data_IF_060889792419
#
_entry.id   IF_060889792419
#
_cell.length_a   1.000
_cell.length_b   1.000
_cell.length_c   1.000
_cell.angle_alpha   90.00
_cell.angle_beta   90.00
_cell.angle_gamma   90.00
#
_symmetry.space_group_name_H-M   'P 1'
#
loop_
_entity.id
_entity.type
_entity.pdbx_description
1 polymer ?
#
# COMPACT_ATOMS: atom_id res chain seq x y z
N UNK A 11 -15.61 -12.90 20.28
CA UNK A 11 -16.28 -12.51 19.05
C UNK A 11 -15.28 -12.10 17.98
N UNK A 12 -15.52 -10.96 17.36
CA UNK A 12 -14.61 -10.41 16.36
C UNK A 12 -13.32 -9.86 16.97
N UNK A 13 -13.31 -9.63 18.29
CA UNK A 13 -12.19 -8.91 18.90
C UNK A 13 -10.91 -9.71 18.83
N UNK A 14 -10.96 -11.01 19.10
CA UNK A 14 -9.71 -11.78 19.17
C UNK A 14 -8.98 -11.82 17.83
N UNK A 15 -9.59 -12.25 16.71
CA UNK A 15 -8.85 -12.24 15.45
C UNK A 15 -8.44 -10.85 14.98
N UNK A 16 -9.28 -9.84 15.19
CA UNK A 16 -8.95 -8.47 14.82
C UNK A 16 -7.76 -7.92 15.59
N UNK A 17 -7.71 -8.12 16.91
CA UNK A 17 -6.56 -7.65 17.69
C UNK A 17 -5.27 -8.36 17.31
N UNK A 18 -5.31 -9.68 17.10
CA UNK A 18 -4.11 -10.40 16.72
C UNK A 18 -3.64 -9.98 15.33
N UNK A 19 -4.56 -9.84 14.38
CA UNK A 19 -4.16 -9.42 13.05
C UNK A 19 -3.67 -7.98 13.02
N UNK A 20 -4.29 -7.11 13.82
CA UNK A 20 -3.83 -5.72 13.91
C UNK A 20 -2.44 -5.66 14.53
N UNK A 21 -2.17 -6.48 15.54
CA UNK A 21 -0.83 -6.52 16.13
C UNK A 21 0.18 -7.07 15.12
N UNK A 22 -0.19 -8.09 14.36
CA UNK A 22 0.71 -8.62 13.33
C UNK A 22 1.01 -7.56 12.28
N UNK A 23 -0.01 -6.84 11.83
CA UNK A 23 0.19 -5.79 10.85
C UNK A 23 0.91 -4.58 11.37
N UNK A 24 0.80 -4.31 12.67
CA UNK A 24 1.57 -3.23 13.27
C UNK A 24 3.04 -3.59 13.35
N UNK A 25 3.34 -4.79 13.84
CA UNK A 25 4.73 -5.19 14.00
C UNK A 25 5.38 -5.64 12.71
N UNK A 26 4.61 -5.93 11.66
CA UNK A 26 5.18 -6.25 10.37
C UNK A 26 5.38 -5.03 9.49
N UNK A 27 4.73 -3.91 9.80
CA UNK A 27 4.91 -2.68 9.06
C UNK A 27 5.64 -1.59 9.85
N UNK A 28 5.86 -1.78 11.15
CA UNK A 28 6.71 -0.88 11.92
C UNK A 28 8.14 -1.22 11.57
N UNK A 29 8.60 -0.63 10.46
CA UNK A 29 9.91 -0.92 9.88
C UNK A 29 10.74 0.35 9.90
N UNK A 30 11.55 0.56 10.94
CA UNK A 30 12.35 1.78 11.02
C UNK A 30 13.37 1.93 9.90
N UNK A 31 13.80 0.83 9.27
CA UNK A 31 14.80 0.92 8.22
C UNK A 31 14.23 1.33 6.88
N UNK A 32 12.91 1.28 6.70
CA UNK A 32 12.33 1.64 5.41
C UNK A 32 12.57 3.09 5.02
N UNK A 33 12.38 4.10 5.88
CA UNK A 33 12.69 5.47 5.46
C UNK A 33 14.15 5.67 5.06
N UNK A 34 15.08 4.99 5.73
CA UNK A 34 16.49 5.07 5.40
C UNK A 34 16.99 3.81 4.70
N UNK A 35 16.17 3.23 3.82
CA UNK A 35 16.64 2.10 3.03
C UNK A 35 17.68 2.53 2.01
N UNK A 36 17.43 3.63 1.29
CA UNK A 36 18.36 4.08 0.27
C UNK A 36 19.72 4.44 0.85
N UNK A 37 19.83 5.25 1.91
CA UNK A 37 21.16 5.47 2.50
C UNK A 37 21.81 4.21 3.05
N UNK A 38 21.00 3.24 3.50
CA UNK A 38 21.56 2.05 4.13
C UNK A 38 22.37 1.23 3.14
N UNK A 39 21.78 0.89 2.00
CA UNK A 39 22.45 0.08 0.99
C UNK A 39 23.16 0.92 -0.07
N UNK A 40 23.50 2.17 0.28
CA UNK A 40 24.31 3.02 -0.58
C UNK A 40 25.43 3.70 0.20
N UNK A 41 25.54 3.45 1.50
CA UNK A 41 26.56 4.04 2.31
C UNK A 41 27.74 3.11 2.50
N UNK A 42 28.33 3.10 3.69
CA UNK A 42 29.49 2.26 3.97
C UNK A 42 29.16 0.80 4.31
N UNK A 43 27.89 0.46 4.53
CA UNK A 43 27.52 -0.90 4.87
C UNK A 43 27.55 -1.83 3.65
N UNK A 44 27.12 -1.34 2.49
CA UNK A 44 27.07 -2.14 1.28
C UNK A 44 27.95 -1.59 0.16
N UNK A 45 28.13 -0.28 0.11
CA UNK A 45 28.93 0.38 -0.94
C UNK A 45 28.41 0.03 -2.33
N UNK A 46 27.11 0.24 -2.52
CA UNK A 46 26.44 -0.04 -3.79
C UNK A 46 26.16 1.28 -4.50
N UNK A 47 26.56 1.36 -5.77
CA UNK A 47 26.34 2.56 -6.54
C UNK A 47 24.85 2.80 -6.78
N UNK A 48 24.45 4.07 -6.81
CA UNK A 48 23.05 4.42 -6.95
C UNK A 48 22.46 3.93 -8.27
N UNK A 49 23.29 3.73 -9.29
CA UNK A 49 22.79 3.20 -10.56
C UNK A 49 22.30 1.76 -10.40
N UNK A 50 23.02 0.95 -9.62
CA UNK A 50 22.68 -0.45 -9.49
C UNK A 50 21.45 -0.68 -8.61
N UNK A 51 21.03 0.32 -7.85
CA UNK A 51 19.93 0.15 -6.91
C UNK A 51 18.60 0.41 -7.58
N UNK A 52 18.61 1.15 -8.69
CA UNK A 52 17.35 1.53 -9.32
C UNK A 52 17.15 0.84 -10.66
N UNK A 53 18.23 0.28 -11.22
CA UNK A 53 18.16 -0.36 -12.52
C UNK A 53 18.41 -1.86 -12.48
N UNK A 54 18.91 -2.40 -11.37
CA UNK A 54 19.20 -3.82 -11.26
C UNK A 54 18.63 -4.45 -10.01
N UNK A 55 18.24 -3.67 -9.02
CA UNK A 55 17.76 -4.19 -7.75
C UNK A 55 16.27 -3.91 -7.61
N UNK A 56 15.89 -2.63 -7.71
CA UNK A 56 14.49 -2.26 -7.49
C UNK A 56 13.51 -2.88 -8.48
N UNK A 57 13.76 -2.92 -9.79
CA UNK A 57 12.79 -3.55 -10.70
C UNK A 57 12.53 -5.02 -10.40
N UNK A 58 13.49 -5.71 -9.78
CA UNK A 58 13.27 -7.08 -9.37
C UNK A 58 12.10 -7.16 -8.39
N UNK A 59 11.95 -6.14 -7.56
CA UNK A 59 10.82 -6.13 -6.63
C UNK A 59 9.50 -6.10 -7.38
N UNK A 60 9.38 -5.27 -8.41
CA UNK A 60 8.12 -5.21 -9.16
C UNK A 60 7.86 -6.50 -9.91
N UNK A 61 8.89 -7.07 -10.53
CA UNK A 61 8.70 -8.33 -11.25
C UNK A 61 8.26 -9.45 -10.30
N UNK A 62 8.93 -9.56 -9.15
CA UNK A 62 8.56 -10.57 -8.17
C UNK A 62 7.19 -10.29 -7.60
N UNK A 63 6.84 -9.02 -7.44
CA UNK A 63 5.50 -8.65 -6.99
C UNK A 63 4.44 -9.17 -7.94
N UNK A 64 4.64 -9.00 -9.24
CA UNK A 64 3.66 -9.52 -10.21
C UNK A 64 3.58 -11.04 -10.16
N UNK A 65 4.74 -11.71 -10.30
CA UNK A 65 4.74 -13.16 -10.43
C UNK A 65 4.47 -13.87 -9.11
N UNK A 66 4.42 -13.14 -8.00
CA UNK A 66 4.01 -13.71 -6.73
C UNK A 66 2.61 -13.27 -6.31
N UNK A 67 2.10 -12.18 -6.89
CA UNK A 67 0.69 -11.86 -6.78
C UNK A 67 -0.17 -12.85 -7.53
N UNK A 68 0.32 -13.40 -8.65
CA UNK A 68 -0.51 -14.41 -9.32
C UNK A 68 -0.82 -15.59 -8.40
N UNK A 69 0.18 -16.26 -7.80
CA UNK A 69 -0.17 -17.37 -6.89
C UNK A 69 -1.06 -16.94 -5.74
N UNK A 70 -0.88 -15.71 -5.24
CA UNK A 70 -1.64 -15.28 -4.07
C UNK A 70 -3.12 -15.20 -4.41
N UNK A 71 -3.48 -14.52 -5.49
CA UNK A 71 -4.89 -14.40 -5.80
C UNK A 71 -5.44 -15.69 -6.40
N UNK A 72 -4.56 -16.62 -6.77
CA UNK A 72 -5.05 -17.92 -7.24
C UNK A 72 -5.17 -18.91 -6.09
N UNK A 73 -4.21 -18.89 -5.15
CA UNK A 73 -4.12 -19.94 -4.15
C UNK A 73 -4.54 -19.55 -2.74
N UNK A 74 -4.64 -18.25 -2.41
CA UNK A 74 -4.86 -17.86 -1.02
C UNK A 74 -6.21 -18.35 -0.49
N UNK A 75 -7.25 -18.26 -1.31
CA UNK A 75 -8.59 -18.64 -0.84
C UNK A 75 -8.66 -20.12 -0.47
N UNK A 76 -8.02 -20.99 -1.25
CA UNK A 76 -8.07 -22.42 -0.96
C UNK A 76 -7.31 -22.76 0.31
N UNK A 77 -6.22 -22.05 0.60
CA UNK A 77 -5.37 -22.39 1.73
C UNK A 77 -5.86 -21.69 2.99
N UNK A 78 -6.98 -20.96 2.88
CA UNK A 78 -7.67 -20.35 4.01
C UNK A 78 -6.87 -19.24 4.67
N UNK A 79 -6.05 -18.54 3.89
CA UNK A 79 -5.52 -17.21 4.21
C UNK A 79 -4.48 -17.17 5.31
N UNK A 80 -4.32 -18.24 6.08
CA UNK A 80 -3.29 -18.17 7.12
C UNK A 80 -1.91 -18.53 6.60
N UNK A 81 -1.74 -19.64 5.84
CA UNK A 81 -0.39 -19.98 5.36
C UNK A 81 0.26 -18.87 4.55
N UNK A 82 -0.52 -18.10 3.79
CA UNK A 82 0.06 -16.99 3.04
C UNK A 82 0.53 -15.90 4.01
N UNK A 83 -0.22 -15.65 5.08
CA UNK A 83 0.22 -14.71 6.10
C UNK A 83 1.47 -15.23 6.79
N UNK A 84 1.48 -16.52 7.14
CA UNK A 84 2.67 -17.11 7.76
C UNK A 84 3.85 -17.05 6.79
N UNK A 85 3.59 -17.31 5.51
CA UNK A 85 4.64 -17.19 4.51
C UNK A 85 5.14 -15.76 4.40
N UNK A 86 4.24 -14.81 4.70
CA UNK A 86 4.59 -13.37 4.69
C UNK A 86 5.55 -13.09 5.86
N UNK A 87 5.27 -13.69 7.02
CA UNK A 87 6.13 -13.54 8.18
C UNK A 87 7.49 -14.18 7.99
N UNK A 88 7.52 -15.36 7.37
CA UNK A 88 8.80 -16.01 7.11
C UNK A 88 9.54 -15.38 5.94
N UNK A 89 8.84 -14.62 5.09
CA UNK A 89 9.52 -13.85 4.04
C UNK A 89 10.03 -12.52 4.58
N UNK A 90 9.38 -11.99 5.62
CA UNK A 90 9.96 -10.84 6.33
C UNK A 90 11.29 -11.21 6.95
N UNK A 91 11.37 -12.38 7.57
CA UNK A 91 12.60 -12.79 8.26
C UNK A 91 13.73 -12.95 7.26
N UNK A 92 13.47 -13.61 6.14
CA UNK A 92 14.49 -13.82 5.13
C UNK A 92 14.92 -12.48 4.52
N UNK A 93 13.95 -11.61 4.21
CA UNK A 93 14.26 -10.34 3.58
C UNK A 93 15.20 -9.50 4.45
N UNK A 94 14.83 -9.30 5.72
CA UNK A 94 15.63 -8.43 6.57
C UNK A 94 16.89 -9.12 7.06
N UNK A 95 16.89 -10.45 7.13
CA UNK A 95 18.12 -11.18 7.44
C UNK A 95 19.14 -11.02 6.32
N UNK A 96 18.69 -11.09 5.08
CA UNK A 96 19.61 -10.89 3.96
C UNK A 96 20.02 -9.43 3.83
N UNK A 97 19.12 -8.49 4.17
CA UNK A 97 19.51 -7.09 4.21
C UNK A 97 20.56 -6.84 5.28
N UNK A 98 20.45 -7.53 6.42
CA UNK A 98 21.44 -7.39 7.49
C UNK A 98 22.81 -7.86 7.03
N UNK A 99 22.89 -9.08 6.49
CA UNK A 99 24.17 -9.74 6.22
C UNK A 99 24.33 -10.07 4.74
N UNK A 100 23.87 -9.20 3.86
CA UNK A 100 23.99 -9.41 2.41
C UNK A 100 24.92 -8.38 1.80
N UNK A 101 25.71 -8.84 0.84
CA UNK A 101 26.64 -7.99 0.11
C UNK A 101 26.51 -8.25 -1.38
N UNK A 102 26.60 -7.19 -2.17
CA UNK A 102 26.54 -7.32 -3.61
C UNK A 102 25.14 -7.19 -4.15
N UNK A 103 25.06 -6.95 -5.47
CA UNK A 103 23.78 -6.79 -6.14
C UNK A 103 23.00 -8.09 -6.15
N UNK A 104 23.69 -9.23 -6.27
CA UNK A 104 23.00 -10.50 -6.46
C UNK A 104 22.08 -10.83 -5.29
N UNK A 105 22.54 -10.64 -4.06
CA UNK A 105 21.70 -10.95 -2.91
C UNK A 105 20.68 -9.86 -2.62
N UNK A 106 20.95 -8.62 -3.03
CA UNK A 106 19.91 -7.59 -2.99
C UNK A 106 18.75 -7.92 -3.90
N UNK A 107 19.01 -8.56 -5.04
CA UNK A 107 17.93 -8.98 -5.91
C UNK A 107 17.07 -10.05 -5.23
N UNK A 108 17.71 -10.95 -4.48
CA UNK A 108 16.94 -11.93 -3.71
C UNK A 108 16.14 -11.24 -2.61
N UNK A 109 16.71 -10.21 -2.01
CA UNK A 109 15.98 -9.41 -1.02
C UNK A 109 14.72 -8.83 -1.65
N UNK A 110 14.87 -8.27 -2.85
CA UNK A 110 13.71 -7.67 -3.53
C UNK A 110 12.69 -8.73 -3.91
N UNK A 111 13.15 -9.91 -4.30
CA UNK A 111 12.23 -11.01 -4.60
C UNK A 111 11.39 -11.37 -3.38
N UNK A 112 12.05 -11.49 -2.22
CA UNK A 112 11.32 -11.84 -1.01
C UNK A 112 10.43 -10.69 -0.54
N UNK A 113 10.82 -9.44 -0.84
CA UNK A 113 9.94 -8.31 -0.53
C UNK A 113 8.70 -8.33 -1.42
N UNK A 114 8.86 -8.68 -2.69
CA UNK A 114 7.70 -8.87 -3.53
C UNK A 114 6.78 -9.96 -3.03
N UNK A 115 7.36 -11.06 -2.56
CA UNK A 115 6.57 -12.09 -1.89
C UNK A 115 5.85 -11.53 -0.67
N UNK A 116 6.53 -10.69 0.09
CA UNK A 116 5.94 -10.10 1.30
C UNK A 116 4.71 -9.29 0.95
N UNK A 117 4.79 -8.47 -0.10
CA UNK A 117 3.65 -7.62 -0.44
C UNK A 117 2.51 -8.44 -1.06
N UNK A 118 2.86 -9.40 -1.93
CA UNK A 118 1.86 -10.30 -2.47
C UNK A 118 1.09 -11.00 -1.36
N UNK A 119 1.76 -11.36 -0.28
CA UNK A 119 1.08 -11.94 0.87
C UNK A 119 0.42 -10.90 1.77
N UNK A 120 0.83 -9.63 1.69
CA UNK A 120 0.08 -8.58 2.35
C UNK A 120 -1.34 -8.50 1.80
N UNK A 121 -1.49 -8.84 0.52
CA UNK A 121 -2.84 -8.96 -0.04
C UNK A 121 -3.68 -9.94 0.78
N UNK A 122 -3.11 -11.12 1.05
CA UNK A 122 -3.82 -12.11 1.87
C UNK A 122 -4.00 -11.63 3.30
N UNK A 123 -3.05 -10.87 3.82
CA UNK A 123 -3.23 -10.26 5.14
C UNK A 123 -4.48 -9.41 5.18
N UNK A 124 -4.72 -8.64 4.11
CA UNK A 124 -5.92 -7.82 4.06
C UNK A 124 -7.18 -8.67 3.94
N UNK A 125 -7.13 -9.76 3.17
CA UNK A 125 -8.34 -10.57 2.98
C UNK A 125 -8.68 -11.43 4.20
N UNK A 126 -7.68 -11.76 5.03
CA UNK A 126 -7.87 -12.76 6.08
C UNK A 126 -8.97 -12.36 7.04
N UNK A 127 -8.96 -11.09 7.49
CA UNK A 127 -9.89 -10.70 8.55
C UNK A 127 -11.32 -10.77 8.07
N UNK A 128 -11.57 -10.46 6.79
CA UNK A 128 -12.90 -10.68 6.23
C UNK A 128 -13.22 -12.16 6.17
N UNK A 129 -12.20 -13.01 6.02
CA UNK A 129 -12.48 -14.44 6.00
C UNK A 129 -12.93 -14.99 7.35
N UNK A 130 -12.78 -14.25 8.45
CA UNK A 130 -13.02 -14.82 9.78
C UNK A 130 -14.13 -14.12 10.55
N UNK A 131 -14.46 -12.86 10.27
CA UNK A 131 -15.45 -12.15 11.07
C UNK A 131 -16.78 -12.13 10.33
N UNK A 132 -17.85 -11.89 11.09
CA UNK A 132 -19.18 -11.80 10.51
C UNK A 132 -19.31 -10.52 9.68
N UNK A 133 -20.18 -10.53 8.67
CA UNK A 133 -20.31 -9.35 7.81
C UNK A 133 -20.76 -8.10 8.55
N UNK A 134 -21.39 -8.29 9.71
CA UNK A 134 -21.82 -7.17 10.55
C UNK A 134 -20.65 -6.35 11.06
N UNK A 135 -19.46 -6.95 11.21
CA UNK A 135 -18.28 -6.23 11.68
C UNK A 135 -17.33 -5.90 10.53
N UNK A 136 -17.76 -6.05 9.28
CA UNK A 136 -16.87 -5.79 8.16
C UNK A 136 -16.45 -4.33 8.08
N UNK A 137 -17.31 -3.41 8.54
CA UNK A 137 -16.96 -2.00 8.46
C UNK A 137 -15.88 -1.64 9.46
N UNK A 138 -16.20 -1.75 10.76
CA UNK A 138 -15.26 -1.39 11.82
C UNK A 138 -13.89 -2.00 11.56
N UNK A 139 -13.85 -3.33 11.58
CA UNK A 139 -12.65 -4.11 11.32
C UNK A 139 -11.86 -3.51 10.17
N UNK A 140 -12.54 -3.25 9.04
CA UNK A 140 -11.87 -2.70 7.86
C UNK A 140 -10.93 -1.57 8.26
N UNK A 141 -11.50 -0.49 8.79
CA UNK A 141 -10.69 0.65 9.15
C UNK A 141 -9.55 0.24 10.05
N UNK A 142 -9.89 -0.48 11.14
CA UNK A 142 -8.90 -0.86 12.12
C UNK A 142 -7.71 -1.51 11.44
N UNK A 143 -7.98 -2.49 10.57
CA UNK A 143 -6.89 -3.17 9.89
C UNK A 143 -6.01 -2.16 9.18
N UNK A 144 -6.57 -1.45 8.20
CA UNK A 144 -5.77 -0.49 7.47
C UNK A 144 -5.09 0.46 8.45
N UNK A 145 -5.85 0.91 9.45
CA UNK A 145 -5.34 1.91 10.38
C UNK A 145 -4.00 1.48 10.95
N UNK A 146 -3.95 0.26 11.52
CA UNK A 146 -2.74 -0.09 12.24
C UNK A 146 -1.56 -0.08 11.29
N UNK A 147 -1.73 -0.63 10.09
CA UNK A 147 -0.63 -0.65 9.14
C UNK A 147 -0.11 0.75 8.92
N UNK A 148 -1.01 1.68 8.58
CA UNK A 148 -0.57 3.06 8.38
C UNK A 148 0.08 3.59 9.64
N UNK A 149 -0.60 3.43 10.78
CA UNK A 149 -0.03 3.91 12.04
C UNK A 149 1.32 3.27 12.28
N UNK A 150 1.44 1.97 11.96
CA UNK A 150 2.70 1.28 12.14
C UNK A 150 3.82 2.05 11.46
N UNK A 151 3.62 2.38 10.18
CA UNK A 151 4.67 3.08 9.45
C UNK A 151 5.05 4.36 10.18
N UNK A 152 4.04 5.15 10.57
CA UNK A 152 4.33 6.39 11.28
C UNK A 152 5.22 6.11 12.48
N UNK A 153 4.80 5.16 13.32
CA UNK A 153 5.60 4.86 14.50
C UNK A 153 7.01 4.52 14.08
N UNK A 154 7.15 3.56 13.15
CA UNK A 154 8.47 3.21 12.70
C UNK A 154 9.25 4.42 12.26
N UNK A 155 8.64 5.21 11.37
CA UNK A 155 9.33 6.38 10.85
C UNK A 155 9.78 7.27 12.00
N UNK A 156 8.86 7.64 12.88
CA UNK A 156 9.25 8.56 13.93
C UNK A 156 10.31 7.92 14.80
N UNK A 157 10.12 6.63 15.14
CA UNK A 157 11.14 5.95 15.92
C UNK A 157 12.48 6.04 15.21
N UNK A 158 12.51 5.68 13.93
CA UNK A 158 13.75 5.74 13.18
C UNK A 158 14.34 7.14 13.27
N UNK A 159 13.52 8.17 13.02
CA UNK A 159 14.04 9.52 13.04
C UNK A 159 14.60 9.86 14.41
N UNK A 160 13.88 9.50 15.48
CA UNK A 160 14.41 9.73 16.81
C UNK A 160 15.71 8.96 16.99
N UNK A 161 15.72 7.69 16.57
CA UNK A 161 16.91 6.87 16.71
C UNK A 161 18.07 7.38 15.88
N UNK A 162 17.83 8.28 14.93
CA UNK A 162 18.93 8.91 14.22
C UNK A 162 19.25 10.29 14.77
N UNK A 163 18.26 10.97 15.37
CA UNK A 163 18.45 12.34 15.84
C UNK A 163 18.52 12.43 17.36
N UNK A 164 18.56 11.30 18.05
CA UNK A 164 18.70 11.29 19.50
C UNK A 164 19.71 10.29 20.03
N UNK A 165 20.19 9.35 19.21
CA UNK A 165 21.13 8.34 19.66
C UNK A 165 22.34 8.16 18.76
N UNK A 166 22.39 8.84 17.62
CA UNK A 166 23.47 8.66 16.63
C UNK A 166 23.62 7.19 16.28
N UNK A 167 22.48 6.51 16.12
CA UNK A 167 22.43 5.07 15.93
C UNK A 167 22.59 4.73 14.45
N UNK A 168 23.51 3.82 14.16
CA UNK A 168 23.81 3.47 12.79
C UNK A 168 22.63 2.74 12.15
N UNK A 169 22.67 2.63 10.82
CA UNK A 169 21.60 2.01 10.08
C UNK A 169 21.56 0.50 10.24
N UNK A 170 22.68 -0.14 10.59
CA UNK A 170 22.70 -1.59 10.71
C UNK A 170 21.82 -2.07 11.85
N UNK A 171 22.02 -1.45 13.01
CA UNK A 171 21.21 -1.75 14.22
C UNK A 171 19.76 -1.38 13.93
N UNK A 172 19.53 -0.22 13.28
CA UNK A 172 18.18 0.17 12.91
C UNK A 172 17.49 -0.94 12.12
N UNK A 173 18.22 -1.53 11.19
CA UNK A 173 17.67 -2.62 10.40
C UNK A 173 17.46 -3.87 11.25
N UNK A 174 18.34 -4.10 12.24
CA UNK A 174 18.11 -5.26 13.09
C UNK A 174 16.90 -5.03 14.00
N UNK A 175 16.64 -3.78 14.39
CA UNK A 175 15.39 -3.50 15.09
C UNK A 175 14.19 -3.76 14.18
N UNK A 176 14.31 -3.39 12.91
CA UNK A 176 13.25 -3.72 11.96
C UNK A 176 13.02 -5.24 11.89
N UNK A 177 14.11 -6.01 11.85
CA UNK A 177 14.00 -7.46 11.83
C UNK A 177 13.37 -8.01 13.09
N UNK A 178 13.75 -7.46 14.25
CA UNK A 178 13.13 -7.89 15.51
C UNK A 178 11.64 -7.58 15.52
N UNK A 179 11.28 -6.43 14.94
CA UNK A 179 9.88 -5.98 14.85
C UNK A 179 9.07 -6.94 13.98
N UNK A 180 9.61 -7.34 12.83
CA UNK A 180 8.89 -8.26 11.95
C UNK A 180 8.97 -9.69 12.46
N UNK A 181 9.98 -10.02 13.28
CA UNK A 181 10.02 -11.34 13.90
C UNK A 181 8.89 -11.50 14.91
N UNK A 182 8.62 -10.47 15.70
CA UNK A 182 7.49 -10.51 16.62
C UNK A 182 6.18 -10.62 15.85
N UNK A 183 6.10 -9.96 14.69
CA UNK A 183 4.90 -10.08 13.85
C UNK A 183 4.67 -11.51 13.41
N UNK A 184 5.75 -12.23 13.11
CA UNK A 184 5.62 -13.63 12.72
C UNK A 184 5.04 -14.47 13.86
N UNK A 185 5.51 -14.23 15.09
CA UNK A 185 4.97 -14.95 16.23
C UNK A 185 3.50 -14.61 16.46
N UNK A 186 3.12 -13.34 16.27
CA UNK A 186 1.71 -12.99 16.36
C UNK A 186 0.89 -13.68 15.29
N UNK A 187 1.41 -13.76 14.06
CA UNK A 187 0.68 -14.40 12.98
C UNK A 187 0.54 -15.90 13.22
N UNK A 188 1.46 -16.48 14.00
CA UNK A 188 1.30 -17.88 14.39
C UNK A 188 0.03 -18.09 15.20
N UNK A 189 -0.39 -17.07 15.95
CA UNK A 189 -1.53 -17.14 16.85
C UNK A 189 -2.86 -16.78 16.17
N UNK A 190 -2.84 -16.46 14.89
CA UNK A 190 -4.08 -16.13 14.19
C UNK A 190 -5.01 -17.35 14.14
N UNK A 191 -6.28 -17.16 14.47
CA UNK A 191 -7.24 -18.26 14.32
C UNK A 191 -7.36 -18.70 12.87
N UNK A 192 -7.47 -20.00 12.67
CA UNK A 192 -7.61 -20.54 11.33
C UNK A 192 -9.04 -20.37 10.83
N UNK A 193 -9.25 -19.76 9.68
CA UNK A 193 -10.61 -19.59 9.17
C UNK A 193 -11.24 -20.94 8.86
N UNK A 194 -12.57 -20.99 8.97
CA UNK A 194 -13.29 -22.23 8.71
C UNK A 194 -13.30 -22.52 7.21
N UNK A 195 -13.54 -23.79 6.89
CA UNK A 195 -13.48 -24.24 5.50
C UNK A 195 -14.60 -23.61 4.67
N UNK A 196 -14.28 -23.34 3.41
CA UNK A 196 -15.22 -22.75 2.45
C UNK A 196 -15.80 -21.44 2.95
N UNK A 261 -12.01 -27.47 -18.39
CA UNK A 261 -10.64 -27.34 -17.94
C UNK A 261 -10.48 -26.14 -17.01
N UNK A 262 -9.35 -25.46 -17.11
CA UNK A 262 -9.10 -24.28 -16.27
C UNK A 262 -10.00 -23.11 -16.66
N UNK A 263 -10.49 -23.09 -17.90
CA UNK A 263 -11.31 -21.98 -18.36
C UNK A 263 -12.57 -21.84 -17.52
N UNK A 264 -13.08 -22.95 -16.97
CA UNK A 264 -14.22 -22.89 -16.07
C UNK A 264 -13.94 -21.96 -14.90
N UNK A 265 -12.73 -22.04 -14.33
CA UNK A 265 -12.34 -21.12 -13.26
C UNK A 265 -12.58 -19.69 -13.66
N UNK A 266 -12.26 -19.35 -14.91
CA UNK A 266 -12.46 -17.97 -15.39
C UNK A 266 -13.92 -17.56 -15.27
N UNK A 267 -14.82 -18.44 -15.68
CA UNK A 267 -16.25 -18.08 -15.58
C UNK A 267 -16.68 -17.96 -14.13
N UNK A 268 -16.01 -18.67 -13.22
CA UNK A 268 -16.29 -18.47 -11.80
C UNK A 268 -15.97 -17.04 -11.40
N UNK A 269 -14.88 -16.48 -11.93
CA UNK A 269 -14.58 -15.08 -11.72
C UNK A 269 -15.75 -14.21 -12.15
N UNK A 270 -16.42 -14.57 -13.25
CA UNK A 270 -17.59 -13.84 -13.69
C UNK A 270 -18.69 -13.88 -12.64
N UNK A 271 -18.84 -15.05 -12.00
CA UNK A 271 -19.85 -15.18 -10.92
C UNK A 271 -19.40 -14.38 -9.70
N UNK A 272 -18.10 -14.10 -9.58
CA UNK A 272 -17.59 -13.38 -8.41
C UNK A 272 -17.82 -11.89 -8.54
N UNK A 273 -17.79 -11.35 -9.76
CA UNK A 273 -17.96 -9.92 -10.00
C UNK A 273 -19.38 -9.58 -10.46
N UNK A 274 -20.35 -10.44 -10.16
CA UNK A 274 -21.71 -10.22 -10.66
C UNK A 274 -22.48 -9.27 -9.75
N UNK A 275 -21.85 -8.80 -8.68
CA UNK A 275 -22.53 -7.95 -7.71
C UNK A 275 -22.95 -6.62 -8.31
N UNK A 276 -22.26 -6.18 -9.36
CA UNK A 276 -22.56 -4.96 -10.11
C UNK A 276 -22.36 -3.71 -9.25
N UNK A 277 -21.98 -3.90 -7.99
CA UNK A 277 -21.51 -2.82 -7.14
C UNK A 277 -20.05 -2.98 -6.80
N UNK A 278 -19.54 -4.22 -6.82
CA UNK A 278 -18.13 -4.50 -6.67
C UNK A 278 -17.30 -4.02 -7.85
N UNK A 279 -17.81 -4.14 -9.07
CA UNK A 279 -17.08 -3.67 -10.24
C UNK A 279 -16.78 -2.19 -10.14
N UNK A 280 -17.76 -1.41 -9.68
CA UNK A 280 -17.55 0.02 -9.46
C UNK A 280 -16.41 0.27 -8.48
N UNK A 281 -16.47 -0.36 -7.31
CA UNK A 281 -15.43 -0.18 -6.31
C UNK A 281 -14.11 -0.81 -6.73
N UNK A 282 -14.15 -1.97 -7.39
CA UNK A 282 -12.92 -2.58 -7.87
C UNK A 282 -12.29 -1.76 -8.99
N UNK A 283 -13.12 -1.21 -9.88
CA UNK A 283 -12.58 -0.36 -10.94
C UNK A 283 -11.95 0.90 -10.37
N UNK A 284 -12.54 1.48 -9.33
CA UNK A 284 -11.85 2.57 -8.65
C UNK A 284 -10.54 2.09 -8.04
N UNK A 285 -10.57 0.93 -7.37
CA UNK A 285 -9.37 0.40 -6.73
C UNK A 285 -8.28 0.11 -7.76
N UNK A 286 -8.66 -0.50 -8.88
CA UNK A 286 -7.66 -0.88 -9.88
C UNK A 286 -6.94 0.35 -10.43
N UNK A 287 -7.62 1.49 -10.47
CA UNK A 287 -7.03 2.66 -11.12
C UNK A 287 -6.51 3.68 -10.12
N UNK A 288 -7.22 3.92 -9.02
CA UNK A 288 -6.81 4.94 -8.06
C UNK A 288 -5.55 4.58 -7.29
N UNK A 289 -5.37 3.31 -6.91
CA UNK A 289 -4.13 2.90 -6.27
C UNK A 289 -2.97 2.80 -7.23
N UNK A 290 -3.23 2.51 -8.52
CA UNK A 290 -2.18 2.55 -9.51
C UNK A 290 -1.58 3.94 -9.62
N UNK A 291 -2.41 4.98 -9.61
CA UNK A 291 -1.89 6.33 -9.58
C UNK A 291 -1.35 6.72 -8.21
N UNK A 292 -1.95 6.20 -7.14
CA UNK A 292 -1.52 6.55 -5.80
C UNK A 292 -0.11 6.06 -5.51
N UNK A 293 0.23 4.85 -5.91
CA UNK A 293 1.59 4.35 -5.70
C UNK A 293 2.63 5.14 -6.50
N UNK A 294 2.28 5.60 -7.71
CA UNK A 294 3.21 6.44 -8.45
C UNK A 294 3.38 7.80 -7.79
N UNK A 295 2.28 8.38 -7.30
CA UNK A 295 2.39 9.63 -6.55
C UNK A 295 3.26 9.42 -5.32
N UNK A 296 3.09 8.28 -4.64
CA UNK A 296 3.90 7.97 -3.47
C UNK A 296 5.38 7.88 -3.83
N UNK A 297 5.68 7.22 -4.94
CA UNK A 297 7.07 7.05 -5.34
C UNK A 297 7.71 8.37 -5.73
N UNK A 298 6.99 9.23 -6.44
CA UNK A 298 7.62 10.42 -7.00
C UNK A 298 7.35 11.70 -6.22
N UNK A 299 6.61 11.66 -5.12
CA UNK A 299 6.44 12.87 -4.32
C UNK A 299 7.75 13.28 -3.66
N UNK A 300 8.61 12.32 -3.31
CA UNK A 300 9.92 12.65 -2.77
C UNK A 300 10.74 13.44 -3.78
N UNK A 301 10.73 13.00 -5.04
CA UNK A 301 11.47 13.69 -6.09
C UNK A 301 10.85 15.05 -6.35
N UNK A 302 9.52 15.14 -6.29
CA UNK A 302 8.85 16.43 -6.45
C UNK A 302 9.30 17.42 -5.38
N UNK A 303 9.34 16.97 -4.13
CA UNK A 303 9.77 17.84 -3.04
C UNK A 303 11.24 18.24 -3.20
N UNK A 304 12.08 17.29 -3.58
CA UNK A 304 13.49 17.59 -3.79
C UNK A 304 13.71 18.55 -4.96
N UNK A 305 12.81 18.56 -5.92
CA UNK A 305 12.86 19.49 -7.04
C UNK A 305 12.27 20.85 -6.72
N UNK A 306 11.30 20.93 -5.80
CA UNK A 306 10.69 22.19 -5.42
C UNK A 306 11.35 22.82 -4.20
N UNK A 307 12.56 22.34 -3.86
CA UNK A 307 13.31 22.85 -2.69
C UNK A 307 14.79 22.51 -2.83
N UNK A 308 15.57 23.28 -3.62
CA UNK A 308 17.01 23.01 -3.79
C UNK A 308 17.80 23.52 -2.57
N UNK A 309 17.24 24.48 -1.84
CA UNK A 309 17.91 25.04 -0.64
C UNK A 309 17.63 24.17 0.60
N UNK A 310 18.67 23.63 1.21
CA UNK A 310 18.53 22.77 2.42
C UNK A 310 17.45 21.75 2.06
N UNK A 311 16.40 21.66 2.89
CA UNK A 311 15.27 20.70 2.68
C UNK A 311 15.83 19.28 2.54
N UNK A 312 16.36 18.72 3.63
CA UNK A 312 16.96 17.36 3.63
C UNK A 312 15.88 16.28 3.84
N UNK A 313 16.31 15.01 3.91
CA UNK A 313 15.40 13.86 4.08
C UNK A 313 14.64 13.96 5.41
N UNK A 314 15.28 14.46 6.46
CA UNK A 314 14.64 14.61 7.81
C UNK A 314 13.29 15.33 7.66
N UNK A 315 13.27 16.47 6.96
CA UNK A 315 12.03 17.26 6.76
C UNK A 315 11.05 16.51 5.84
N UNK A 316 11.59 15.70 4.91
CA UNK A 316 10.74 14.93 3.95
C UNK A 316 10.21 13.67 4.62
N UNK A 317 11.11 12.69 4.87
CA UNK A 317 10.76 11.41 5.49
C UNK A 317 9.87 11.61 6.71
N UNK A 318 9.99 12.79 7.34
CA UNK A 318 9.18 13.11 8.51
C UNK A 318 7.77 13.50 8.11
N UNK A 319 7.66 14.41 7.13
CA UNK A 319 6.34 14.80 6.64
C UNK A 319 5.60 13.58 6.13
N UNK A 320 6.34 12.70 5.43
CA UNK A 320 5.79 11.43 4.89
C UNK A 320 5.09 10.65 6.03
N UNK A 321 5.72 10.58 7.20
CA UNK A 321 5.12 9.92 8.35
C UNK A 321 3.84 10.62 8.77
N UNK A 322 3.91 11.93 9.03
CA UNK A 322 2.72 12.62 9.50
C UNK A 322 1.61 12.52 8.46
N UNK A 323 1.95 12.59 7.18
CA UNK A 323 0.93 12.45 6.15
C UNK A 323 0.20 11.13 6.31
N UNK A 324 0.95 10.03 6.38
CA UNK A 324 0.29 8.75 6.50
C UNK A 324 -0.42 8.62 7.84
N UNK A 325 0.05 9.34 8.87
CA UNK A 325 -0.69 9.37 10.12
C UNK A 325 -2.11 9.84 9.88
N UNK A 326 -2.26 10.93 9.14
CA UNK A 326 -3.60 11.37 8.79
C UNK A 326 -4.37 10.26 8.10
N UNK A 327 -3.73 9.59 7.14
CA UNK A 327 -4.37 8.46 6.50
C UNK A 327 -4.82 7.42 7.51
N UNK A 328 -3.95 7.09 8.46
CA UNK A 328 -4.35 6.18 9.53
C UNK A 328 -5.62 6.65 10.20
N UNK A 329 -5.64 7.91 10.63
CA UNK A 329 -6.84 8.45 11.26
C UNK A 329 -8.03 8.27 10.32
N UNK A 330 -7.86 8.67 9.06
CA UNK A 330 -8.96 8.51 8.11
C UNK A 330 -9.41 7.07 8.04
N UNK A 331 -8.47 6.13 7.92
CA UNK A 331 -8.87 4.73 7.89
C UNK A 331 -9.62 4.37 9.15
N UNK A 332 -9.06 4.73 10.32
CA UNK A 332 -9.75 4.42 11.57
C UNK A 332 -11.09 5.12 11.62
N UNK A 333 -11.19 6.31 11.02
CA UNK A 333 -12.47 7.01 10.99
C UNK A 333 -13.52 6.16 10.31
N UNK A 334 -13.18 5.53 9.18
CA UNK A 334 -14.13 4.65 8.50
C UNK A 334 -14.54 3.52 9.42
N UNK A 335 -13.60 3.02 10.21
CA UNK A 335 -13.93 1.99 11.18
C UNK A 335 -14.83 2.51 12.28
N UNK A 336 -14.65 3.77 12.68
CA UNK A 336 -15.28 4.17 13.93
C UNK A 336 -16.61 4.91 13.74
N UNK A 337 -16.90 5.63 12.66
CA UNK A 337 -18.13 6.41 12.55
C UNK A 337 -19.24 5.51 12.00
N UNK A 338 -20.43 5.63 12.57
CA UNK A 338 -21.58 4.86 12.12
C UNK A 338 -22.19 5.56 10.92
N UNK A 339 -21.77 5.16 9.73
CA UNK A 339 -22.26 5.72 8.48
C UNK A 339 -22.73 4.58 7.59
N UNK A 340 -23.93 4.75 7.03
CA UNK A 340 -24.50 3.76 6.11
C UNK A 340 -23.86 3.99 4.74
N UNK A 341 -22.79 3.24 4.49
CA UNK A 341 -21.99 3.43 3.28
C UNK A 341 -22.68 2.89 2.04
N UNK A 342 -23.81 2.20 2.22
CA UNK A 342 -24.52 1.65 1.06
C UNK A 342 -25.01 2.75 0.14
N UNK A 343 -25.56 3.84 0.68
CA UNK A 343 -26.01 4.97 -0.12
C UNK A 343 -24.96 6.06 -0.25
N UNK A 344 -24.13 6.25 0.76
CA UNK A 344 -23.11 7.29 0.74
C UNK A 344 -21.79 6.82 0.16
N UNK A 345 -21.70 5.57 -0.30
CA UNK A 345 -20.44 5.09 -0.86
C UNK A 345 -20.06 5.81 -2.15
N UNK A 346 -21.03 5.98 -3.06
CA UNK A 346 -20.73 6.63 -4.32
C UNK A 346 -20.50 8.14 -4.14
N UNK A 347 -21.29 8.76 -3.26
CA UNK A 347 -21.07 10.17 -2.96
C UNK A 347 -19.69 10.38 -2.34
N UNK A 348 -19.30 9.50 -1.42
CA UNK A 348 -17.96 9.57 -0.85
C UNK A 348 -16.90 9.38 -1.92
N UNK A 349 -17.11 8.41 -2.82
CA UNK A 349 -16.13 8.20 -3.88
C UNK A 349 -15.94 9.45 -4.72
N UNK A 350 -17.03 10.04 -5.19
CA UNK A 350 -16.88 11.19 -6.09
C UNK A 350 -16.28 12.39 -5.35
N UNK A 351 -16.74 12.65 -4.12
CA UNK A 351 -16.24 13.80 -3.38
C UNK A 351 -14.76 13.63 -3.08
N UNK A 352 -14.35 12.48 -2.58
CA UNK A 352 -12.96 12.30 -2.22
C UNK A 352 -12.06 12.07 -3.42
N UNK A 353 -12.61 11.65 -4.57
CA UNK A 353 -11.81 11.60 -5.78
C UNK A 353 -11.55 12.98 -6.33
N UNK A 354 -12.55 13.86 -6.31
CA UNK A 354 -12.26 15.24 -6.72
C UNK A 354 -11.35 15.91 -5.69
N UNK A 355 -11.42 15.49 -4.43
CA UNK A 355 -10.47 15.98 -3.43
C UNK A 355 -9.05 15.52 -3.75
N UNK A 356 -8.94 14.26 -4.18
CA UNK A 356 -7.63 13.67 -4.56
C UNK A 356 -7.06 14.47 -5.74
N UNK A 357 -7.91 14.78 -6.73
CA UNK A 357 -7.48 15.54 -7.89
C UNK A 357 -7.06 16.95 -7.50
N UNK A 358 -7.83 17.60 -6.63
CA UNK A 358 -7.48 18.94 -6.19
C UNK A 358 -6.19 18.98 -5.41
N UNK A 359 -5.95 17.96 -4.58
CA UNK A 359 -4.69 17.90 -3.84
C UNK A 359 -3.50 17.67 -4.77
N UNK A 360 -3.66 16.79 -5.75
CA UNK A 360 -2.57 16.54 -6.70
C UNK A 360 -2.26 17.77 -7.53
N UNK A 361 -3.29 18.51 -7.94
CA UNK A 361 -3.05 19.77 -8.64
C UNK A 361 -2.46 20.82 -7.70
N UNK A 362 -2.79 20.73 -6.41
CA UNK A 362 -2.21 21.65 -5.43
C UNK A 362 -0.71 21.47 -5.32
N UNK A 363 -0.24 20.21 -5.34
CA UNK A 363 1.19 19.96 -5.25
C UNK A 363 1.93 20.51 -6.47
N UNK A 364 1.40 20.27 -7.66
CA UNK A 364 2.12 20.63 -8.88
C UNK A 364 2.14 22.14 -9.11
N UNK A 365 0.98 22.79 -8.96
CA UNK A 365 0.85 24.18 -9.39
C UNK A 365 1.58 25.14 -8.46
N UNK A 366 1.40 25.00 -7.15
CA UNK A 366 1.89 25.99 -6.20
C UNK A 366 3.39 25.83 -5.98
N UNK A 367 4.12 26.93 -6.08
CA UNK A 367 5.55 26.95 -5.79
C UNK A 367 5.81 27.32 -4.33
N UNK A 368 5.14 26.60 -3.44
CA UNK A 368 5.28 26.79 -2.01
C UNK A 368 5.29 25.40 -1.40
N UNK A 369 6.40 25.01 -0.78
CA UNK A 369 6.53 23.65 -0.29
C UNK A 369 5.55 23.33 0.83
N UNK A 370 5.10 24.35 1.58
CA UNK A 370 4.12 24.08 2.63
C UNK A 370 2.76 23.74 2.03
N UNK A 371 2.37 24.43 0.96
CA UNK A 371 1.15 24.08 0.25
C UNK A 371 1.23 22.67 -0.34
N UNK A 372 2.38 22.30 -0.91
CA UNK A 372 2.55 20.94 -1.41
C UNK A 372 2.50 19.91 -0.30
N UNK A 373 3.08 20.21 0.86
CA UNK A 373 3.01 19.30 1.99
C UNK A 373 1.58 19.11 2.46
N UNK A 374 0.82 20.20 2.56
CA UNK A 374 -0.58 20.10 2.94
C UNK A 374 -1.38 19.31 1.90
N UNK A 375 -1.09 19.54 0.61
CA UNK A 375 -1.77 18.80 -0.42
C UNK A 375 -1.48 17.31 -0.36
N UNK A 376 -0.23 16.95 -0.06
CA UNK A 376 0.12 15.54 0.06
C UNK A 376 -0.54 14.91 1.27
N UNK A 377 -0.60 15.64 2.40
CA UNK A 377 -1.33 15.14 3.56
C UNK A 377 -2.79 14.90 3.22
N UNK A 378 -3.42 15.85 2.54
CA UNK A 378 -4.82 15.72 2.16
C UNK A 378 -5.00 14.52 1.22
N UNK A 379 -4.10 14.38 0.24
CA UNK A 379 -4.20 13.31 -0.72
C UNK A 379 -4.08 11.94 -0.06
N UNK A 380 -3.08 11.78 0.82
CA UNK A 380 -2.90 10.51 1.50
C UNK A 380 -4.08 10.20 2.42
N UNK A 381 -4.57 11.21 3.16
CA UNK A 381 -5.70 10.98 4.06
C UNK A 381 -6.94 10.56 3.28
N UNK A 382 -7.26 11.36 2.26
CA UNK A 382 -8.46 11.12 1.40
C UNK A 382 -8.38 9.72 0.77
N UNK A 383 -7.24 9.39 0.17
CA UNK A 383 -7.08 8.08 -0.46
C UNK A 383 -7.17 6.95 0.55
N UNK A 384 -6.58 7.11 1.73
CA UNK A 384 -6.66 6.03 2.71
C UNK A 384 -8.10 5.80 3.16
N UNK A 385 -8.84 6.88 3.40
CA UNK A 385 -10.26 6.74 3.71
C UNK A 385 -11.00 6.05 2.57
N UNK A 386 -10.72 6.46 1.33
CA UNK A 386 -11.42 5.90 0.18
C UNK A 386 -11.10 4.42 -0.01
N UNK A 387 -9.84 4.04 0.14
CA UNK A 387 -9.48 2.63 -0.04
C UNK A 387 -10.03 1.78 1.10
N UNK A 388 -10.13 2.32 2.31
CA UNK A 388 -10.80 1.59 3.38
C UNK A 388 -12.27 1.35 3.04
N UNK A 389 -12.95 2.39 2.55
CA UNK A 389 -14.34 2.23 2.14
C UNK A 389 -14.44 1.21 1.01
N UNK A 390 -13.49 1.25 0.07
CA UNK A 390 -13.52 0.33 -1.05
C UNK A 390 -13.37 -1.12 -0.59
N UNK A 391 -12.42 -1.37 0.29
CA UNK A 391 -12.21 -2.73 0.79
C UNK A 391 -13.44 -3.20 1.54
N UNK A 392 -14.01 -2.35 2.39
CA UNK A 392 -15.20 -2.73 3.14
C UNK A 392 -16.37 -3.05 2.21
N UNK A 393 -16.63 -2.16 1.25
CA UNK A 393 -17.79 -2.35 0.36
C UNK A 393 -17.60 -3.52 -0.58
N UNK A 394 -16.36 -3.82 -0.96
CA UNK A 394 -16.10 -5.02 -1.74
C UNK A 394 -16.34 -6.26 -0.89
N UNK A 395 -15.95 -6.21 0.38
CA UNK A 395 -16.11 -7.36 1.26
C UNK A 395 -17.58 -7.68 1.48
N UNK A 396 -18.39 -6.66 1.80
CA UNK A 396 -19.78 -6.95 2.16
C UNK A 396 -20.58 -7.39 0.93
N UNK A 397 -20.32 -6.75 -0.21
CA UNK A 397 -21.07 -7.00 -1.47
C UNK A 397 -20.41 -8.11 -2.31
N UNK A 398 -19.49 -8.90 -1.71
CA UNK A 398 -18.87 -9.97 -2.47
C UNK A 398 -19.78 -11.18 -2.60
N UNK A 399 -20.46 -11.56 -1.52
CA UNK A 399 -21.39 -12.70 -1.45
C UNK A 399 -20.77 -14.01 -1.90
N UNK A 400 -19.44 -14.06 -2.03
CA UNK A 400 -18.70 -15.29 -2.27
C UNK A 400 -17.51 -15.26 -1.31
N UNK A 401 -16.85 -16.40 -1.10
CA UNK A 401 -15.72 -16.49 -0.20
C UNK A 401 -14.43 -15.91 -0.79
N UNK A 402 -14.45 -15.50 -2.06
CA UNK A 402 -13.23 -15.11 -2.77
C UNK A 402 -12.78 -13.70 -2.38
N UNK A 403 -12.41 -13.56 -1.11
CA UNK A 403 -11.93 -12.26 -0.62
C UNK A 403 -10.56 -11.94 -1.19
N UNK A 404 -9.64 -12.90 -1.15
CA UNK A 404 -8.30 -12.66 -1.67
C UNK A 404 -8.27 -12.68 -3.18
N UNK A 405 -9.18 -13.39 -3.82
CA UNK A 405 -9.25 -13.35 -5.28
C UNK A 405 -9.59 -11.96 -5.78
N UNK A 406 -10.57 -11.30 -5.16
CA UNK A 406 -10.94 -9.95 -5.57
C UNK A 406 -9.86 -8.96 -5.16
N UNK A 407 -9.40 -9.02 -3.91
CA UNK A 407 -8.35 -8.13 -3.48
C UNK A 407 -7.07 -8.37 -4.25
N UNK A 408 -6.72 -9.64 -4.47
CA UNK A 408 -5.51 -9.95 -5.22
C UNK A 408 -5.61 -9.53 -6.67
N UNK A 409 -6.76 -9.76 -7.31
CA UNK A 409 -6.90 -9.35 -8.71
C UNK A 409 -6.89 -7.84 -8.83
N UNK A 410 -7.52 -7.17 -7.86
CA UNK A 410 -7.57 -5.69 -7.83
C UNK A 410 -6.15 -5.14 -7.67
N UNK A 411 -5.34 -5.76 -6.80
CA UNK A 411 -3.97 -5.32 -6.58
C UNK A 411 -3.10 -5.61 -7.79
N UNK A 412 -3.26 -6.79 -8.40
CA UNK A 412 -2.47 -7.14 -9.57
C UNK A 412 -2.80 -6.25 -10.76
N UNK A 413 -4.07 -5.97 -10.99
CA UNK A 413 -4.47 -5.10 -12.09
C UNK A 413 -3.96 -3.69 -11.85
N UNK A 414 -4.04 -3.21 -10.60
CA UNK A 414 -3.51 -1.89 -10.28
C UNK A 414 -2.00 -1.83 -10.49
N UNK A 415 -1.29 -2.89 -10.10
CA UNK A 415 0.15 -2.92 -10.31
C UNK A 415 0.50 -2.97 -11.79
N UNK A 416 -0.27 -3.70 -12.59
CA UNK A 416 -0.03 -3.72 -14.03
C UNK A 416 -0.27 -2.35 -14.63
N UNK A 417 -1.37 -1.69 -14.23
CA UNK A 417 -1.65 -0.35 -14.74
C UNK A 417 -0.55 0.63 -14.33
N UNK A 418 -0.12 0.53 -13.07
CA UNK A 418 0.95 1.41 -12.59
C UNK A 418 2.24 1.17 -13.37
N UNK A 419 2.59 -0.09 -13.61
CA UNK A 419 3.80 -0.39 -14.37
C UNK A 419 3.72 0.14 -15.78
N UNK A 420 2.59 -0.10 -16.47
CA UNK A 420 2.45 0.36 -17.84
C UNK A 420 2.50 1.88 -17.92
N UNK A 421 1.79 2.55 -17.02
CA UNK A 421 1.73 4.01 -17.09
C UNK A 421 3.03 4.66 -16.64
N UNK A 422 3.77 4.05 -15.70
CA UNK A 422 5.08 4.60 -15.37
C UNK A 422 6.10 4.32 -16.47
N UNK A 423 5.91 3.24 -17.23
CA UNK A 423 6.75 3.01 -18.40
C UNK A 423 6.49 4.08 -19.44
N UNK A 424 5.22 4.44 -19.65
CA UNK A 424 4.93 5.37 -20.75
C UNK A 424 5.20 6.82 -20.35
N UNK A 425 5.03 7.17 -19.06
CA UNK A 425 5.05 8.60 -18.72
C UNK A 425 6.45 9.05 -18.32
N UNK A 426 7.16 8.26 -17.51
CA UNK A 426 8.33 8.75 -16.78
C UNK A 426 9.60 8.02 -17.16
N UNK A 427 9.52 6.84 -17.76
CA UNK A 427 10.72 6.10 -18.13
C UNK A 427 11.42 6.80 -19.28
N UNK A 428 12.73 6.60 -19.37
CA UNK A 428 13.56 7.29 -20.35
C UNK A 428 13.16 6.94 -21.77
N UNK A 429 12.42 5.83 -21.94
CA UNK A 429 12.01 5.35 -23.25
C UNK A 429 10.58 5.73 -23.58
N UNK A 430 9.73 5.94 -22.58
CA UNK A 430 8.33 6.19 -22.84
C UNK A 430 8.01 7.63 -23.19
N UNK A 431 8.24 8.56 -22.26
CA UNK A 431 8.08 9.97 -22.57
C UNK A 431 9.17 10.83 -21.94
N UNK A 432 9.95 10.24 -21.02
CA UNK A 432 10.92 10.99 -20.21
C UNK A 432 10.34 12.32 -19.75
N UNK A 433 9.18 12.28 -19.11
CA UNK A 433 8.45 13.49 -18.78
C UNK A 433 8.90 14.04 -17.44
N UNK A 434 9.36 15.30 -17.37
CA UNK A 434 9.94 15.80 -16.12
C UNK A 434 8.92 15.92 -15.00
N UNK A 435 9.43 16.07 -13.77
CA UNK A 435 8.68 15.83 -12.54
C UNK A 435 7.47 16.74 -12.38
N UNK A 436 7.65 18.05 -12.62
CA UNK A 436 6.55 18.98 -12.39
C UNK A 436 5.36 18.70 -13.29
N UNK A 437 5.59 18.62 -14.60
CA UNK A 437 4.52 18.22 -15.50
C UNK A 437 4.14 16.76 -15.31
N UNK A 438 5.01 15.95 -14.73
CA UNK A 438 4.64 14.59 -14.36
C UNK A 438 3.55 14.59 -13.29
N UNK A 439 3.68 15.45 -12.27
CA UNK A 439 2.60 15.54 -11.30
C UNK A 439 1.38 16.23 -11.88
N UNK A 440 1.58 17.12 -12.86
CA UNK A 440 0.43 17.62 -13.61
C UNK A 440 -0.34 16.47 -14.25
N UNK A 441 0.40 15.53 -14.85
CA UNK A 441 -0.21 14.35 -15.47
C UNK A 441 -0.92 13.49 -14.43
N UNK A 442 -0.30 13.30 -13.28
CA UNK A 442 -0.93 12.49 -12.22
C UNK A 442 -2.22 13.14 -11.71
N UNK A 443 -2.20 14.45 -11.50
CA UNK A 443 -3.41 15.15 -11.12
C UNK A 443 -4.49 15.07 -12.17
N UNK A 444 -4.11 15.18 -13.45
CA UNK A 444 -5.09 15.02 -14.53
C UNK A 444 -5.65 13.60 -14.56
N UNK A 445 -4.83 12.60 -14.27
CA UNK A 445 -5.29 11.22 -14.24
C UNK A 445 -6.31 11.01 -13.11
N UNK A 446 -6.02 11.55 -11.93
CA UNK A 446 -6.99 11.44 -10.85
C UNK A 446 -8.25 12.26 -11.11
N UNK A 447 -8.11 13.40 -11.79
CA UNK A 447 -9.30 14.15 -12.19
C UNK A 447 -10.14 13.38 -13.20
N UNK A 448 -9.49 12.64 -14.10
CA UNK A 448 -10.21 11.79 -15.03
C UNK A 448 -10.96 10.70 -14.28
N UNK A 449 -10.32 10.08 -13.29
CA UNK A 449 -10.99 9.08 -12.47
C UNK A 449 -12.20 9.71 -11.77
N UNK A 450 -12.03 10.90 -11.19
CA UNK A 450 -13.12 11.55 -10.50
C UNK A 450 -14.28 11.87 -11.45
N UNK A 451 -13.96 12.35 -12.65
CA UNK A 451 -15.01 12.67 -13.61
C UNK A 451 -15.75 11.45 -14.11
N UNK A 452 -15.05 10.33 -14.25
CA UNK A 452 -15.71 9.10 -14.69
C UNK A 452 -16.76 8.67 -13.69
N UNK A 453 -16.43 8.70 -12.40
CA UNK A 453 -17.40 8.30 -11.39
C UNK A 453 -18.44 9.40 -11.14
N UNK A 454 -18.07 10.65 -11.39
CA UNK A 454 -19.05 11.73 -11.31
C UNK A 454 -20.10 11.61 -12.41
N UNK A 455 -19.70 11.11 -13.58
CA UNK A 455 -20.64 10.93 -14.67
C UNK A 455 -21.67 9.85 -14.33
N UNK A 456 -21.26 8.80 -13.61
CA UNK A 456 -22.20 7.73 -13.26
C UNK A 456 -23.33 8.25 -12.37
N UNK A 457 -23.00 9.11 -11.40
CA UNK A 457 -24.03 9.67 -10.55
C UNK A 457 -25.03 10.50 -11.34
N UNK A 458 -24.57 11.23 -12.35
CA UNK A 458 -25.48 11.98 -13.21
C UNK A 458 -26.31 11.03 -14.07
N UNK A 459 -25.72 9.93 -14.51
CA UNK A 459 -26.41 8.98 -15.39
C UNK A 459 -27.37 8.08 -14.63
N UNK A 460 -27.30 8.07 -13.29
CA UNK A 460 -28.25 7.32 -12.48
C UNK A 460 -29.20 8.30 -11.82
N UNK A 461 -29.24 9.52 -12.35
CA UNK A 461 -30.13 10.55 -11.82
C UNK A 461 -30.81 11.31 -12.96
#
# INVERSE_FOLDING_TARGET
MDCYRTSLSSSWIYPTVILCLFGFFSMMRPSEPFLIPYLSGPDKNLTSAEITNEIFPVWTYSYLVLLLPVFVLTDYVRYKPVIILQGISFIITWLLLLFGQGVKTMQVVEFFYGMVTAAEVAYYAYIYSVVSPEHYQRVSGYCRSVTLAAYTAGSVLAQLLVSLANMSYFYLNVISLASVSVAFLFSLFLPMPKKSMFFHAKPSREIKKSSSVNPVLEETHEGEAPGCEEQKPTSEILSTSGKLNKGQLNSLKPSNVTVDVFVQWFQDLKECYSSKRLFYWSLWWAFATAGFNQVLNYVQILWDYKAPSQDSSIYNGAVEAIATFGGAVAAFAVGYVKVNWDLLGELALVVFSVVNAGSLFLMHYTANIWACYAGYLIFKSSYMLLITIAVFQIAVNLNVERYALVFGINTFIALVIQTIMTVIVVDQRGLNLPVSIQFLVYGSYFAVIAGIFLMRSMYITYSTKSQKDVQSPAPSENPDVSHPEEESNIIMSTKL
#
